data_IF_940348839453
#
_entry.id   IF_940348839453
#
_cell.length_a   1.000
_cell.length_b   1.000
_cell.length_c   1.000
_cell.angle_alpha   90.00
_cell.angle_beta   90.00
_cell.angle_gamma   90.00
#
_symmetry.space_group_name_H-M   'P 1'
#
loop_
_entity.id
_entity.type
_entity.pdbx_description
1 polymer ?
#
# COMPACT_ATOMS: atom_id res chain seq x y z
N UNK A 1 1.66 6.38 -1.78
CA UNK A 1 2.42 7.42 -2.42
C UNK A 1 1.60 7.59 -3.71
N UNK A 2 2.68 7.89 -4.55
CA UNK A 2 2.25 8.13 -5.97
C UNK A 2 3.79 7.58 -6.97
N UNK A 3 3.43 6.14 -7.24
CA UNK A 3 4.20 5.65 -7.55
C UNK A 3 3.90 5.29 -9.60
N UNK A 4 2.48 5.64 -9.90
CA UNK A 4 2.24 5.03 -11.23
C UNK A 4 1.77 5.87 -11.98
N UNK A 5 2.06 6.64 -13.15
CA UNK A 5 1.32 7.47 -14.03
C UNK A 5 -0.32 6.63 -14.84
N UNK A 6 -1.29 7.23 -15.08
CA UNK A 6 -2.36 6.55 -15.39
C UNK A 6 -2.69 5.51 -16.43
N UNK A 7 -1.33 5.34 -16.98
CA UNK A 7 -0.60 4.63 -17.97
C UNK A 7 0.17 3.75 -17.91
N UNK A 8 0.49 3.11 -17.06
CA UNK A 8 1.20 1.95 -16.26
C UNK A 8 2.54 1.95 -16.79
N UNK A 9 3.44 3.21 -16.79
CA UNK A 9 4.95 3.32 -16.99
C UNK A 9 5.16 3.56 -15.42
N UNK A 10 6.46 2.79 -15.02
CA UNK A 10 7.09 3.02 -13.69
C UNK A 10 7.49 4.14 -13.50
N UNK A 11 6.70 5.42 -13.04
CA UNK A 11 6.85 6.53 -12.64
C UNK A 11 8.10 7.05 -11.61
N UNK A 12 8.61 6.00 -11.12
CA UNK A 12 9.97 6.26 -9.98
C UNK A 12 10.54 5.47 -10.70
N UNK A 13 11.81 6.10 -11.06
CA UNK A 13 13.06 5.51 -10.83
C UNK A 13 13.29 4.43 -9.97
N UNK A 14 14.24 3.21 -10.13
CA UNK A 14 15.12 2.39 -9.02
C UNK A 14 14.92 3.37 -7.96
N UNK A 15 15.87 4.43 -7.61
CA UNK A 15 16.49 5.30 -6.67
C UNK A 15 15.56 6.39 -6.04
N UNK A 16 14.35 6.41 -6.45
CA UNK A 16 13.07 7.15 -5.98
C UNK A 16 12.34 6.22 -4.46
N UNK A 17 11.80 4.58 -5.22
CA UNK A 17 11.19 3.78 -4.29
C UNK A 17 12.64 3.24 -3.74
N UNK A 18 13.82 3.68 -3.68
CA UNK A 18 14.66 3.48 -2.38
C UNK A 18 14.44 4.80 -1.65
N UNK A 19 14.43 6.04 -2.24
CA UNK A 19 14.34 6.89 -1.68
C UNK A 19 13.12 6.80 -0.49
N UNK A 20 11.79 6.37 -1.15
CA UNK A 20 10.27 6.23 -0.50
C UNK A 20 10.31 5.17 0.49
N UNK A 21 11.21 3.82 0.24
CA UNK A 21 11.70 2.75 1.35
C UNK A 21 12.34 3.77 2.93
N UNK A 22 13.63 4.52 2.38
CA UNK A 22 14.37 4.60 3.41
C UNK A 22 14.09 5.90 3.82
N UNK A 23 13.76 6.86 3.27
CA UNK A 23 13.61 8.27 4.17
C UNK A 23 12.09 8.92 4.45
N UNK A 24 11.14 8.21 3.44
CA UNK A 24 9.77 8.61 3.22
C UNK A 24 8.98 7.85 4.53
N UNK A 25 8.93 6.72 4.34
CA UNK A 25 8.07 5.70 4.92
C UNK A 25 8.43 5.70 6.31
N UNK A 26 9.87 5.65 6.87
CA UNK A 26 9.85 5.59 8.23
C UNK A 26 9.72 6.93 8.92
N UNK A 27 9.61 7.84 8.61
CA UNK A 27 8.53 9.27 9.04
C UNK A 27 7.18 9.25 8.72
N UNK A 28 6.51 8.75 8.45
CA UNK A 28 5.10 8.92 7.94
C UNK A 28 4.38 8.66 9.27
N UNK A 29 3.44 9.44 9.92
CA UNK A 29 2.54 9.31 10.09
C UNK A 29 1.57 7.65 9.37
N UNK A 30 1.50 8.33 8.16
CA UNK A 30 0.21 7.21 7.43
C UNK A 30 0.87 7.13 6.34
N UNK A 31 1.15 6.14 5.61
CA UNK A 31 1.03 5.36 4.26
C UNK A 31 -0.08 4.98 3.75
N UNK A 32 -0.36 5.22 2.43
CA UNK A 32 -1.48 5.11 1.72
C UNK A 32 -1.55 4.01 0.22
N UNK A 33 -0.87 3.40 0.06
CA UNK A 33 -0.36 2.47 -1.21
C UNK A 33 -1.64 1.55 -1.90
N UNK A 34 -1.61 2.26 -2.82
CA UNK A 34 -2.35 1.28 -3.83
C UNK A 34 -2.09 -0.24 -3.89
N UNK A 35 -2.64 -1.19 -4.54
CA UNK A 35 -1.52 -2.11 -4.79
C UNK A 35 -0.75 -2.85 -6.08
N UNK A 36 -0.87 -1.51 -6.95
CA UNK A 36 0.55 -1.47 -7.18
C UNK A 36 1.88 -1.42 -6.91
N UNK A 37 1.31 0.14 -6.20
CA UNK A 37 2.53 0.43 -4.97
C UNK A 37 3.25 -0.10 -3.88
N UNK A 38 1.94 -1.29 -3.53
CA UNK A 38 2.75 -2.16 -3.10
C UNK A 38 3.61 -3.27 -3.06
N UNK A 39 2.91 -3.52 -4.57
CA UNK A 39 3.96 -4.96 -5.26
C UNK A 39 4.99 -3.99 -5.58
N UNK A 40 5.58 -2.77 -5.76
CA UNK A 40 6.77 -2.20 -6.27
C UNK A 40 7.77 -1.54 -4.97
N UNK A 41 6.98 -1.74 -4.00
CA UNK A 41 7.66 -1.06 -2.25
C UNK A 41 8.43 -2.63 -2.07
N UNK A 42 7.43 -3.69 -1.92
CA UNK A 42 7.50 -4.87 -0.99
C UNK A 42 7.85 -6.17 -1.95
N UNK A 43 7.11 -6.40 -3.21
CA UNK A 43 6.96 -7.58 -3.97
C UNK A 43 6.18 -8.36 -3.50
N UNK A 44 5.21 -7.50 -3.15
CA UNK A 44 3.94 -8.60 -2.55
C UNK A 44 2.56 -8.15 -3.65
N UNK A 45 2.24 -9.29 -4.28
CA UNK A 45 1.24 -8.92 -5.36
C UNK A 45 -0.17 -9.55 -4.26
N UNK A 46 -1.14 -8.58 -4.05
CA UNK A 46 -2.39 -8.67 -3.34
C UNK A 46 -3.56 -8.89 -4.60
N UNK A 47 -4.28 -9.88 -3.73
CA UNK A 47 -5.26 -10.94 -4.68
C UNK A 47 -6.73 -10.96 -3.84
N UNK A 48 -6.76 -10.61 -2.78
CA UNK A 48 -7.59 -11.13 -1.81
C UNK A 48 -7.58 -9.80 -0.37
N UNK A 49 -8.44 -9.82 0.42
CA UNK A 49 -8.48 -9.73 1.54
C UNK A 49 -7.41 -10.39 2.55
N UNK A 50 -6.50 -11.23 2.53
CA UNK A 50 -5.57 -12.19 3.35
C UNK A 50 -4.29 -11.51 2.74
N UNK A 51 -4.29 -11.25 1.32
CA UNK A 51 -3.18 -10.10 0.85
C UNK A 51 -3.12 -9.03 1.25
N UNK A 52 -4.02 -8.48 1.58
CA UNK A 52 -4.63 -6.77 1.89
C UNK A 52 -3.39 -6.82 3.69
N UNK A 53 -3.72 -7.66 4.36
CA UNK A 53 -2.95 -7.36 5.39
C UNK A 53 -1.57 -8.26 5.69
N UNK A 54 -1.07 -8.64 4.72
CA UNK A 54 -0.14 -9.33 4.32
C UNK A 54 0.80 -7.77 4.13
N UNK A 55 0.34 -7.11 3.10
CA UNK A 55 1.02 -5.80 2.19
C UNK A 55 1.06 -4.87 3.06
N UNK A 56 0.00 -4.51 4.36
CA UNK A 56 -0.16 -3.66 5.31
C UNK A 56 0.98 -4.14 6.48
N UNK A 57 0.90 -5.47 6.73
CA UNK A 57 2.28 -5.84 7.76
C UNK A 57 3.83 -5.23 6.93
N UNK A 58 3.92 -5.70 5.75
CA UNK A 58 5.60 -5.24 4.70
C UNK A 58 5.45 -3.53 5.02
N UNK A 59 4.72 -2.79 4.84
CA UNK A 59 4.48 -1.33 4.48
C UNK A 59 4.56 -1.26 5.60
N UNK A 60 4.44 -1.05 6.77
CA UNK A 60 4.49 -0.93 8.39
C UNK A 60 6.20 -1.36 8.60
N UNK A 61 6.45 -2.25 8.43
CA UNK A 61 7.89 -2.86 8.51
C UNK A 61 8.92 -1.59 8.05
N UNK A 62 8.72 -0.63 7.40
CA UNK A 62 9.26 0.65 6.36
C UNK A 62 9.00 1.66 7.62
N UNK A 63 8.18 1.31 8.28
CA UNK A 63 8.47 2.40 9.82
C UNK A 63 6.87 3.23 9.50
N UNK A 64 5.93 3.38 9.14
CA UNK A 64 4.98 4.06 9.20
C UNK A 64 3.96 3.82 10.47
N UNK A 65 3.40 4.72 10.97
CA UNK A 65 2.75 4.50 11.99
C UNK A 65 1.12 3.78 11.79
N UNK A 66 0.83 3.82 10.44
CA UNK A 66 -0.49 3.48 10.01
C UNK A 66 -0.29 3.29 8.66
N UNK A 67 -0.84 2.44 8.15
CA UNK A 67 -1.15 2.43 6.43
C UNK A 67 -2.66 2.17 6.35
N UNK A 68 -2.47 2.66 5.19
CA UNK A 68 -4.10 2.35 4.22
C UNK A 68 -3.82 1.38 2.69
N UNK A 69 -3.87 0.40 3.08
CA UNK A 69 -4.02 -0.44 1.80
C UNK A 69 -5.18 -0.53 0.91
N UNK A 70 -4.87 0.53 -0.33
CA UNK A 70 -6.10 0.67 -0.94
C UNK A 70 -6.46 -0.87 -2.01
N UNK A 71 -7.19 -1.26 -2.07
CA UNK A 71 -8.04 -2.67 -2.48
C UNK A 71 -9.07 -2.47 -3.75
N UNK A 72 -9.00 -1.38 -4.24
CA UNK A 72 -10.04 -0.79 -5.31
C UNK A 72 -9.60 -1.96 -7.00
N UNK A 73 -8.95 -2.24 -6.91
CA UNK A 73 -8.24 -3.01 -7.89
C UNK A 73 -9.22 -4.51 -8.06
N UNK A 74 -9.15 -5.23 -6.69
CA UNK A 74 -9.57 -6.15 -6.17
C UNK A 74 -10.99 -6.62 -6.86
N UNK A 75 -11.44 -8.25 -7.29
CA UNK A 75 -13.05 -8.57 -8.14
C UNK A 75 -13.94 -8.34 -6.13
N UNK A 76 -14.84 -7.59 -6.85
CA UNK A 76 -16.00 -7.42 -5.78
C UNK A 76 -16.39 -5.62 -5.66
N UNK A 77 -16.89 -5.45 -4.47
CA UNK A 77 -16.61 -3.76 -4.09
C UNK A 77 -15.48 -3.34 -3.79
N UNK A 78 -15.46 -2.25 -3.48
CA UNK A 78 -14.17 -1.38 -3.13
C UNK A 78 -13.85 -1.51 -1.13
N UNK A 79 -12.36 -2.35 -1.48
CA UNK A 79 -12.40 -2.68 -0.04
C UNK A 79 -10.88 -1.64 0.37
N UNK A 80 -10.67 -1.16 1.23
CA UNK A 80 -9.46 0.18 1.83
C UNK A 80 -9.03 -0.97 3.35
N UNK A 81 -8.10 -1.51 3.77
CA UNK A 81 -7.60 -1.68 4.74
C UNK A 81 -6.93 -0.77 5.67
N UNK A 82 -7.14 -0.46 6.86
CA UNK A 82 -6.28 0.77 7.47
C UNK A 82 -6.18 0.06 8.44
N UNK A 83 -4.85 -0.05 9.20
CA UNK A 83 -3.92 -0.19 10.41
C UNK A 83 -2.72 -0.16 10.56
N UNK A 84 -2.12 -0.26 12.14
CA UNK A 84 -1.55 -0.02 12.73
C UNK A 84 -0.52 -1.00 12.86
N UNK A 85 -1.03 -2.37 12.63
CA UNK A 85 -1.04 -3.83 13.03
C UNK A 85 -1.22 -4.53 14.38
N UNK A 86 -2.05 -3.17 15.43
CA UNK A 86 -3.08 -4.31 16.17
C UNK A 86 -4.08 -3.57 16.15
N UNK A 87 -4.53 -2.82 15.20
CA UNK A 87 -6.49 -2.86 14.82
C UNK A 87 -6.39 -2.94 13.31
N UNK A 88 -7.50 -3.24 13.41
CA UNK A 88 -7.82 -3.49 11.85
C UNK A 88 -9.26 -2.84 11.26
N UNK A 89 -9.63 -1.77 10.80
CA UNK A 89 -10.32 -1.04 10.18
C UNK A 89 -10.80 -1.01 8.59
N UNK A 90 -12.01 -2.05 8.42
CA UNK A 90 -12.13 -2.21 6.57
C UNK A 90 -13.21 -1.15 5.87
N UNK A 91 -12.75 -0.24 5.15
CA UNK A 91 -13.04 0.64 4.52
C UNK A 91 -14.28 0.19 3.27
N UNK A 92 -15.85 0.05 3.29
CA UNK A 92 -16.18 -0.90 2.28
C UNK A 92 -17.45 0.25 1.72
N UNK A 93 -17.26 0.44 0.38
CA UNK A 93 -18.20 1.45 -0.62
C UNK A 93 -18.31 0.74 -1.64
N UNK A 94 -19.82 0.85 -1.98
CA UNK A 94 -20.41 0.64 -3.50
C UNK A 94 -19.48 0.87 -5.09
N UNK A 95 -19.30 0.00 -5.82
CA UNK A 95 -18.77 0.73 -7.15
C UNK A 95 -19.52 1.51 -7.48
#
# INVERSE_FOLDING_TARGET
>A
PVGVSKHGDALLAAEALDSVRTKLLPVATVATPNLDEVAQLTGVTVTDESGMRRAAEEILAFGPRWVVIKGGHLPGEAVDLLTDGSAEHWLRAPR
#
